data_IF_825241972119
#
_entry.id   IF_825241972119
#
_cell.length_a   1.000
_cell.length_b   1.000
_cell.length_c   1.000
_cell.angle_alpha   90.00
_cell.angle_beta   90.00
_cell.angle_gamma   90.00
#
_symmetry.space_group_name_H-M   'P 1'
#
loop_
_entity.id
_entity.type
_entity.pdbx_description
1 polymer ?
#
# COMPACT_ATOMS: atom_id res chain seq x y z
N UNK A 1 -7.45 -2.78 -13.01
CA UNK A 1 -6.72 -3.86 -12.10
C UNK A 1 -5.48 -4.62 -13.23
N UNK A 2 -5.82 -4.53 -14.89
CA UNK A 2 -4.92 -5.24 -15.59
C UNK A 2 -3.23 -4.50 -15.69
N UNK A 3 -3.17 -3.00 -15.20
CA UNK A 3 -1.68 -3.17 -15.55
C UNK A 3 -0.72 -3.15 -14.96
N UNK A 4 -1.01 -3.55 -13.46
CA UNK A 4 -0.13 -3.96 -12.53
C UNK A 4 -0.34 -5.07 -11.78
N UNK A 5 -1.34 -6.31 -12.52
CA UNK A 5 -1.69 -7.59 -12.09
C UNK A 5 0.15 -8.06 -11.86
N UNK A 6 1.03 -8.07 -12.56
CA UNK A 6 1.59 -9.21 -13.01
C UNK A 6 3.02 -8.31 -12.13
N UNK A 7 2.94 -7.46 -11.85
CA UNK A 7 4.12 -7.05 -11.14
C UNK A 7 3.79 -7.52 -9.52
N UNK A 8 2.14 -7.60 -9.27
CA UNK A 8 1.84 -8.03 -8.09
C UNK A 8 1.94 -8.97 -7.63
N UNK A 9 1.64 -9.89 -8.64
CA UNK A 9 2.16 -11.37 -8.91
C UNK A 9 3.55 -11.66 -8.23
N UNK A 10 4.80 -10.33 -9.53
CA UNK A 10 5.56 -11.50 -8.98
C UNK A 10 6.38 -10.77 -7.58
N UNK A 11 5.97 -9.65 -7.14
CA UNK A 11 6.19 -9.36 -5.73
C UNK A 11 5.72 -10.14 -5.04
N UNK A 12 4.19 -10.72 -5.22
CA UNK A 12 3.79 -11.67 -3.57
C UNK A 12 4.58 -13.08 -3.84
N UNK A 13 4.84 -13.32 -5.04
CA UNK A 13 5.94 -14.74 -5.31
C UNK A 13 7.03 -14.21 -4.46
N UNK A 14 7.59 -13.54 -5.24
CA UNK A 14 9.06 -13.02 -4.87
C UNK A 14 9.15 -12.84 -3.39
N UNK A 15 8.37 -12.03 -2.53
CA UNK A 15 8.46 -11.58 -1.37
C UNK A 15 8.53 -13.15 -0.12
N UNK A 16 7.57 -13.62 -0.68
CA UNK A 16 6.76 -14.87 -0.32
C UNK A 16 5.83 -14.00 0.85
N UNK A 17 4.49 -12.92 0.17
CA UNK A 17 4.39 -12.12 1.21
C UNK A 17 3.01 -12.02 0.15
N UNK A 18 1.47 -11.67 1.22
CA UNK A 18 0.14 -10.93 0.90
C UNK A 18 0.48 -10.06 -0.13
N UNK A 19 -0.11 -9.53 -1.50
CA UNK A 19 0.12 -8.48 -1.70
C UNK A 19 -1.37 -7.84 -1.81
N UNK A 20 -1.70 -6.70 -1.16
CA UNK A 20 -3.26 -5.83 -1.61
C UNK A 20 -2.37 -4.64 -2.54
N UNK A 21 -3.46 -5.10 -3.68
CA UNK A 21 -2.96 -3.89 -5.02
C UNK A 21 -4.35 -2.96 -4.61
N UNK A 22 -4.42 -1.69 -4.60
CA UNK A 22 -5.17 -1.08 -4.16
C UNK A 22 -5.84 -0.12 -5.52
N UNK A 23 -6.88 -0.05 -5.69
CA UNK A 23 -7.62 0.53 -6.53
C UNK A 23 -8.08 2.00 -6.03
N UNK A 24 -7.03 2.93 -5.97
CA UNK A 24 -7.07 4.46 -5.71
C UNK A 24 -7.75 5.17 -7.02
N UNK A 25 -8.40 5.89 -6.34
CA UNK A 25 -9.23 6.90 -7.14
C UNK A 25 -8.22 7.90 -8.34
N UNK A 26 -8.67 8.14 -9.68
CA UNK A 26 -7.47 8.72 -10.35
C UNK A 26 -8.16 10.49 -10.44
N UNK A 27 -7.03 11.42 -11.21
CA UNK A 27 -7.60 12.58 -11.16
C UNK A 27 -7.48 12.27 -13.14
N UNK A 28 -8.08 12.99 -13.35
CA UNK A 28 -8.55 14.27 -13.32
C UNK A 28 -10.30 13.96 -12.51
N UNK A 29 -10.85 12.54 -12.64
CA UNK A 29 -12.27 12.99 -11.85
C UNK A 29 -12.01 12.99 -10.36
N UNK A 30 -10.94 12.78 -9.70
CA UNK A 30 -10.52 12.62 -8.48
C UNK A 30 -9.70 13.32 -7.99
N UNK A 31 -8.95 15.05 -7.79
CA UNK A 31 -8.35 15.32 -8.03
C UNK A 31 -7.36 15.13 -6.93
N UNK A 32 -6.24 15.57 -6.13
CA UNK A 32 -5.72 15.45 -5.06
C UNK A 32 -6.08 16.09 -3.90
N UNK A 33 -6.19 15.39 -2.85
CA UNK A 33 -5.46 14.38 -1.96
C UNK A 33 -6.21 12.97 -2.72
N UNK A 34 -7.40 13.01 -3.07
CA UNK A 34 -8.32 11.38 -3.40
C UNK A 34 -7.33 10.67 -3.11
N UNK A 35 -6.38 10.27 -4.12
CA UNK A 35 -5.75 8.77 -4.00
C UNK A 35 -4.58 8.34 -2.67
N UNK A 36 -4.50 9.50 -2.35
CA UNK A 36 -3.68 9.72 -0.94
C UNK A 36 -4.96 9.20 0.18
N UNK A 37 -5.72 9.86 0.38
CA UNK A 37 -7.12 9.60 1.57
C UNK A 37 -7.44 7.99 1.17
N UNK A 38 -7.27 7.24 -0.16
CA UNK A 38 -7.56 6.24 -0.46
C UNK A 38 -6.90 4.98 -0.15
N UNK A 39 -5.65 5.29 -0.32
CA UNK A 39 -4.12 4.56 -0.09
C UNK A 39 -4.10 4.30 1.67
N UNK A 40 -4.25 5.25 1.93
CA UNK A 40 -4.43 5.81 3.51
C UNK A 40 -5.47 5.02 4.41
N UNK A 41 -6.55 5.04 3.69
CA UNK A 41 -7.66 4.00 4.03
C UNK A 41 -7.16 2.58 3.92
N UNK A 42 -6.65 2.09 2.54
CA UNK A 42 -6.54 0.89 2.46
C UNK A 42 -5.19 0.14 3.56
N UNK A 43 -4.03 1.25 3.54
CA UNK A 43 -2.86 0.80 4.92
C UNK A 43 -3.76 0.32 6.02
N UNK A 44 -4.51 1.22 6.67
CA UNK A 44 -4.97 1.23 7.80
C UNK A 44 -5.93 0.01 8.22
N UNK A 45 -6.78 -0.52 6.90
CA UNK A 45 -7.81 -1.48 6.64
C UNK A 45 -6.71 -3.14 6.86
N UNK A 46 -5.34 -3.06 6.18
CA UNK A 46 -4.52 -3.93 6.05
C UNK A 46 -3.79 -3.87 7.46
N UNK A 47 -3.83 -3.24 8.16
CA UNK A 47 -3.00 -2.85 9.66
C UNK A 47 -4.02 -3.78 10.52
N UNK A 48 -5.62 -3.18 10.15
CA UNK A 48 -6.50 -3.89 11.29
C UNK A 48 -7.21 -5.72 11.42
N UNK A 49 -6.54 -5.60 10.05
CA UNK A 49 -7.11 -7.37 9.05
C UNK A 49 -5.88 -7.76 8.34
N UNK A 50 -4.82 -7.91 9.15
CA UNK A 50 -3.69 -8.77 8.83
C UNK A 50 -3.73 -10.06 9.00
N UNK A 51 -4.03 -10.64 10.21
CA UNK A 51 -4.25 -11.86 10.63
C UNK A 51 -5.25 -12.43 9.75
N UNK A 52 -6.45 -11.74 9.40
CA UNK A 52 -7.30 -12.25 8.94
C UNK A 52 -7.68 -12.89 7.04
N UNK A 53 -6.61 -11.91 6.69
CA UNK A 53 -5.43 -11.99 5.35
C UNK A 53 -5.01 -13.43 5.50
N UNK A 54 -4.65 -13.58 6.18
CA UNK A 54 -3.20 -14.56 7.05
C UNK A 54 -1.98 -14.03 7.16
N UNK A 55 -1.56 -12.59 7.67
CA UNK A 55 -0.26 -12.13 7.19
C UNK A 55 -0.01 -11.88 8.70
N UNK A 56 1.07 -11.44 8.94
CA UNK A 56 1.47 -10.79 10.54
C UNK A 56 1.56 -9.32 10.79
N UNK A 57 0.46 -8.57 11.35
CA UNK A 57 0.43 -7.40 11.84
C UNK A 57 1.87 -6.19 12.16
N UNK A 58 3.00 -7.18 12.35
CA UNK A 58 4.10 -6.44 12.60
C UNK A 58 4.71 -6.61 11.55
N UNK A 59 4.47 -7.20 10.49
CA UNK A 59 4.95 -7.20 8.85
C UNK A 59 4.39 -6.40 7.97
N UNK A 60 4.03 -5.49 8.17
CA UNK A 60 3.56 -4.62 6.57
C UNK A 60 4.39 -3.84 5.94
N UNK A 61 4.50 -4.20 4.61
CA UNK A 61 5.69 -2.94 3.58
C UNK A 61 4.21 -2.36 3.00
N UNK A 62 4.90 -0.97 2.46
CA UNK A 62 4.60 -0.11 1.02
C UNK A 62 5.58 -0.46 -0.05
N UNK A 63 4.74 -0.31 -0.70
CA UNK A 63 5.21 -0.62 -2.61
C UNK A 63 4.49 -0.41 -3.70
N UNK A 64 4.99 0.68 -4.43
CA UNK A 64 4.85 1.23 -5.76
C UNK A 64 5.77 1.98 -6.82
N UNK A 65 5.32 1.88 -8.21
CA UNK A 65 5.86 2.72 -9.04
C UNK A 65 5.81 4.13 -9.19
N UNK A 66 6.60 5.19 -9.75
CA UNK A 66 6.15 6.49 -10.11
C UNK A 66 5.22 7.14 -9.16
N UNK A 67 4.31 7.41 -9.64
CA UNK A 67 3.06 7.84 -8.62
C UNK A 67 2.97 7.64 -7.47
N UNK A 68 2.54 6.01 -8.05
CA UNK A 68 2.57 4.68 -6.57
C UNK A 68 3.65 5.21 -5.92
N UNK A 69 4.90 5.26 -6.02
CA UNK A 69 6.26 5.08 -5.46
C UNK A 69 5.95 6.29 -4.57
N UNK A 70 5.68 7.73 -4.68
CA UNK A 70 5.10 8.57 -4.45
C UNK A 70 4.25 8.69 -2.90
N UNK A 71 2.88 7.74 -3.53
CA UNK A 71 1.66 7.37 -2.65
C UNK A 71 2.31 6.81 -1.50
N UNK A 72 3.24 5.70 -2.03
CA UNK A 72 3.68 4.90 -1.11
C UNK A 72 4.63 5.43 0.13
N UNK A 73 5.57 6.42 0.10
CA UNK A 73 6.86 7.09 0.59
C UNK A 73 5.70 8.32 1.12
N UNK A 74 4.59 8.66 1.04
CA UNK A 74 3.49 9.56 1.88
C UNK A 74 3.14 8.75 2.57
N UNK A 75 2.60 6.81 2.44
CA UNK A 75 1.82 6.03 3.55
C UNK A 75 2.97 6.05 4.28
N UNK A 76 4.13 5.93 4.20
CA UNK A 76 5.28 5.81 5.22
C UNK A 76 5.36 7.00 6.25
N UNK A 77 5.43 8.35 5.97
CA UNK A 77 5.62 9.29 6.83
C UNK A 77 4.16 9.57 7.60
N UNK A 78 2.63 9.13 7.23
CA UNK A 78 1.64 9.28 7.62
C UNK A 78 1.54 8.42 9.01
N UNK A 79 2.18 6.74 8.49
CA UNK A 79 2.25 5.85 9.08
C UNK A 79 3.04 6.17 10.45
N UNK A 80 3.77 6.52 10.58
CA UNK A 80 4.87 7.09 11.79
C UNK A 80 4.43 8.31 12.11
N UNK A 81 3.62 9.21 11.70
CA UNK A 81 3.35 10.40 12.30
C UNK A 81 1.73 10.09 12.73
N UNK A 82 1.18 9.34 13.05
CA UNK A 82 -0.19 8.96 13.21
C UNK A 82 -0.39 7.98 13.87
N UNK A 83 0.56 7.16 14.37
CA UNK A 83 0.49 5.70 14.83
C UNK A 83 0.44 4.22 14.42
N UNK A 84 0.74 4.54 13.25
CA UNK A 84 0.34 3.07 12.54
C UNK A 84 -0.38 2.86 11.41
N UNK A 85 -0.39 1.40 11.06
CA UNK A 85 -0.06 0.40 10.96
C UNK A 85 1.84 0.67 11.26
N UNK A 86 2.93 -0.16 12.22
CA UNK A 86 3.98 -0.26 11.96
C UNK A 86 4.57 -0.98 10.67
N UNK A 87 5.27 0.02 9.48
CA UNK A 87 6.18 -0.24 8.52
C UNK A 87 7.48 -0.99 8.60
N UNK A 88 7.57 -2.08 8.27
CA UNK A 88 9.11 -2.60 8.47
C UNK A 88 9.54 -2.63 7.04
N UNK A 89 9.80 -1.78 5.76
CA UNK A 89 9.92 -1.79 5.08
C UNK A 89 9.01 -0.83 3.49
N UNK A 90 9.65 -0.24 3.15
CA UNK A 90 9.26 0.64 1.68
C UNK A 90 9.75 0.54 0.45
N UNK A 91 9.32 -0.08 -0.43
CA UNK A 91 9.89 -0.47 -1.80
C UNK A 91 9.13 0.79 -2.96
N UNK A 92 10.15 1.54 -3.63
CA UNK A 92 10.38 3.01 -4.38
C UNK A 92 10.58 2.41 -5.17
N UNK A 93 9.88 1.96 -6.82
CA UNK A 93 11.00 2.10 -7.83
C UNK A 93 10.19 2.86 -9.38
#
# INVERSE_FOLDING_TARGET
MDAHDHVARAHAVGADAIVVSVDYRLAPEHPHPAGIEDSRAALRWVGEHAEELGGDPKRIAVAGDSAGGNISAIMAQLARDNGGPELVYQLLW
#
